data_IF_326275438449
#
_entry.id   IF_326275438449
#
_cell.length_a   1.000
_cell.length_b   1.000
_cell.length_c   1.000
_cell.angle_alpha   90.00
_cell.angle_beta   90.00
_cell.angle_gamma   90.00
#
_symmetry.space_group_name_H-M   'P 1'
#
loop_
_entity.id
_entity.type
_entity.pdbx_description
1 polymer ?
#
# COMPACT_ATOMS: atom_id res chain seq x y z
N UNK A 1 -1.24 -20.79 4.27
CA UNK A 1 -1.07 -18.86 4.19
C UNK A 1 -2.18 -18.29 4.45
N UNK A 2 -3.18 -18.53 3.81
CA UNK A 2 -4.50 -17.84 4.38
C UNK A 2 -4.80 -17.84 6.51
N UNK A 3 -4.56 -18.67 6.78
CA UNK A 3 -4.85 -19.17 8.70
C UNK A 3 -3.42 -17.85 9.15
N UNK A 4 -2.69 -18.24 8.74
CA UNK A 4 -1.23 -17.52 8.97
C UNK A 4 -1.83 -15.81 8.84
N UNK A 5 -2.35 -15.39 7.99
CA UNK A 5 -2.79 -13.71 7.81
C UNK A 5 -3.04 -13.50 8.56
N UNK A 6 -4.76 -14.66 8.76
CA UNK A 6 -5.81 -14.05 10.20
C UNK A 6 -5.22 -14.20 11.19
N UNK A 7 -4.25 -15.22 11.59
CA UNK A 7 -3.83 -14.95 12.98
C UNK A 7 -2.68 -13.94 13.42
N UNK A 8 -2.14 -12.87 12.23
CA UNK A 8 -0.98 -11.99 12.61
C UNK A 8 -1.91 -10.44 12.63
N UNK A 9 -3.29 -10.76 11.68
CA UNK A 9 -4.11 -9.64 11.82
C UNK A 9 -4.99 -10.06 13.22
N UNK A 10 -5.37 -10.86 13.75
CA UNK A 10 -6.05 -10.79 14.95
C UNK A 10 -5.37 -10.69 16.02
N UNK A 11 -3.77 -9.98 16.00
CA UNK A 11 -3.36 -10.22 17.14
C UNK A 11 -2.61 -8.60 17.00
N UNK A 12 -3.23 -8.02 15.93
CA UNK A 12 -3.00 -6.41 16.26
C UNK A 12 -2.07 -6.29 14.60
N UNK A 13 -1.58 -7.48 13.87
CA UNK A 13 -0.82 -7.12 12.51
C UNK A 13 -1.72 -6.42 11.47
N UNK A 14 -1.09 -4.86 11.37
CA UNK A 14 -1.46 -4.42 9.84
C UNK A 14 -0.61 -5.15 8.64
N UNK A 15 -1.11 -6.20 7.98
CA UNK A 15 -0.62 -6.60 7.36
C UNK A 15 -0.52 -6.60 5.71
N UNK A 16 0.33 -5.70 4.86
CA UNK A 16 0.33 -5.46 3.64
C UNK A 16 1.29 -6.11 2.72
N UNK A 17 0.23 -6.16 1.78
CA UNK A 17 0.67 -7.30 0.28
C UNK A 17 0.55 -6.48 -1.04
N UNK A 18 1.94 -7.02 -1.99
CA UNK A 18 1.61 -6.50 -3.41
C UNK A 18 0.47 -7.02 -3.74
N UNK A 19 -0.18 -5.82 -5.06
CA UNK A 19 -1.05 -6.18 -5.71
C UNK A 19 -0.36 -5.51 -7.29
N UNK A 20 -0.61 -6.59 -7.76
CA UNK A 20 -0.39 -5.93 -9.76
C UNK A 20 -1.65 -4.84 -9.95
N UNK A 21 -0.50 -3.10 -10.21
CA UNK A 21 -1.67 -2.67 -10.71
C UNK A 21 -2.45 -2.68 -11.87
N UNK A 22 -2.48 -4.12 -12.53
CA UNK A 22 -3.58 -4.51 -13.46
C UNK A 22 -3.99 -5.88 -13.86
N UNK A 23 -4.95 -6.36 -13.82
CA UNK A 23 -5.26 -8.03 -14.05
C UNK A 23 -5.96 -8.33 -12.67
N UNK A 24 -5.58 -9.60 -12.45
CA UNK A 24 -6.31 -10.49 -11.61
C UNK A 24 -5.15 -10.65 -10.04
N UNK A 25 -6.40 -10.32 -9.13
CA UNK A 25 -5.89 -10.25 -7.98
C UNK A 25 -5.25 -11.43 -7.51
N UNK A 26 -4.15 -11.05 -6.60
CA UNK A 26 -2.52 -11.84 -6.25
C UNK A 26 -3.25 -12.23 -4.86
N UNK A 27 -2.83 -13.86 -4.61
CA UNK A 27 -2.59 -14.45 -2.99
C UNK A 27 -1.18 -13.88 -2.03
N UNK A 28 -1.34 -12.83 -0.84
CA UNK A 28 -2.01 -12.90 -0.05
C UNK A 28 -2.87 -11.10 -0.19
N UNK A 29 -2.92 -10.49 -1.34
CA UNK A 29 -3.19 -9.21 -1.39
C UNK A 29 -4.39 -9.32 -1.50
N UNK A 30 -4.74 -10.80 -1.96
CA UNK A 30 -6.93 -10.74 -1.83
C UNK A 30 -7.45 -11.11 -1.26
N UNK A 31 -6.66 -11.25 0.02
CA UNK A 31 -7.60 -11.42 1.49
C UNK A 31 -7.90 -10.31 2.01
N UNK A 32 -9.17 -10.41 2.63
CA UNK A 32 -10.00 -9.15 2.69
C UNK A 32 -9.22 -8.67 3.86
N UNK A 33 -8.61 -8.85 4.94
CA UNK A 33 -8.21 -8.22 5.74
C UNK A 33 -6.86 -8.05 6.02
N UNK A 34 -6.18 -8.20 4.51
CA UNK A 34 -4.72 -7.93 3.90
C UNK A 34 -4.95 -5.89 3.29
N UNK A 35 -4.43 -5.39 3.49
CA UNK A 35 -3.81 -4.26 2.97
C UNK A 35 -3.12 -3.91 1.46
N UNK A 36 -4.15 -4.37 0.55
CA UNK A 36 -3.71 -4.15 -1.11
C UNK A 36 -2.64 -3.01 -1.53
N UNK A 37 -1.51 -3.46 -2.11
CA UNK A 37 -0.30 -1.73 -1.97
C UNK A 37 -0.04 -2.11 -3.20
N UNK A 38 -0.20 -1.14 -4.09
CA UNK A 38 0.98 -1.13 -5.56
C UNK A 38 1.62 -0.03 -5.66
N UNK A 39 2.56 0.57 -6.70
CA UNK A 39 3.08 1.06 -7.50
C UNK A 39 2.34 2.32 -7.94
N UNK A 40 2.87 3.69 -7.90
CA UNK A 40 2.77 4.56 -8.82
C UNK A 40 3.74 5.59 -8.82
N UNK A 41 3.87 5.60 -10.34
CA UNK A 41 4.55 6.53 -10.44
C UNK A 41 5.07 8.46 -10.76
N UNK A 42 3.61 8.41 -9.98
CA UNK A 42 3.12 10.18 -9.82
C UNK A 42 3.67 10.52 -8.37
N UNK A 43 4.05 8.96 -7.24
CA UNK A 43 4.48 9.29 -6.28
C UNK A 43 6.03 9.21 -5.94
N UNK A 44 6.65 10.78 -5.35
CA UNK A 44 8.25 10.86 -4.88
C UNK A 44 8.17 10.23 -3.65
N UNK A 45 9.44 10.14 -3.64
CA UNK A 45 9.77 8.71 -1.95
C UNK A 45 9.14 8.84 -0.95
N UNK A 46 8.75 10.16 0.00
CA UNK A 46 8.07 10.49 0.58
C UNK A 46 6.12 10.60 0.51
N UNK A 47 5.75 10.17 -0.41
CA UNK A 47 4.42 10.41 -1.22
C UNK A 47 3.53 8.82 -1.25
N UNK A 48 2.47 8.90 -1.24
CA UNK A 48 1.30 7.82 -1.48
C UNK A 48 0.28 8.51 -1.95
N UNK A 49 -0.56 7.66 -2.96
CA UNK A 49 -1.87 7.18 -3.22
C UNK A 49 -2.67 6.75 -2.58
N UNK A 50 -4.09 7.06 -2.42
CA UNK A 50 -4.95 6.26 -2.33
C UNK A 50 -6.24 6.25 -3.43
N UNK A 51 -6.01 5.35 -3.84
CA UNK A 51 -6.64 4.68 -4.95
C UNK A 51 -7.75 4.10 -5.08
N UNK A 52 -8.20 3.60 -4.01
CA UNK A 52 -9.38 2.84 -3.55
C UNK A 52 -10.06 2.13 -4.84
N UNK A 53 -9.52 1.44 -5.38
CA UNK A 53 -9.62 0.07 -7.01
C UNK A 53 -10.46 -0.71 -6.35
N UNK A 54 -10.35 -1.67 -7.29
CA UNK A 54 -10.42 -2.77 -7.24
C UNK A 54 -9.26 -3.85 -7.38
N UNK A 55 -7.96 -3.03 -7.85
CA UNK A 55 -6.83 -3.68 -7.53
C UNK A 55 -5.80 -3.58 -6.59
N UNK A 56 -5.97 -2.38 -5.85
CA UNK A 56 -5.56 -1.45 -4.93
C UNK A 56 -5.94 -0.85 -4.07
N UNK A 57 -5.55 -0.67 -2.45
CA UNK A 57 -6.19 0.34 -1.82
C UNK A 57 -5.74 1.31 -1.60
N UNK A 58 -4.24 1.26 -1.70
CA UNK A 58 -3.14 2.68 -1.54
C UNK A 58 -2.05 1.90 -2.81
N UNK A 59 -1.24 2.88 -3.07
CA UNK A 59 -0.01 2.76 -4.29
C UNK A 59 1.42 4.24 -3.23
N UNK A 60 2.60 3.64 -3.57
CA UNK A 60 3.18 4.18 -3.06
C UNK A 60 4.47 4.83 -4.17
N UNK A 61 5.56 5.27 -3.93
CA UNK A 61 6.56 5.42 -4.82
C UNK A 61 7.01 4.01 -5.50
N UNK A 62 7.02 4.07 -7.01
CA UNK A 62 7.42 2.63 -7.59
C UNK A 62 8.36 2.40 -7.92
N UNK A 63 9.48 3.55 -7.57
CA UNK A 63 11.18 3.41 -8.04
C UNK A 63 11.62 3.04 -7.00
N UNK A 64 12.57 2.13 -7.15
CA UNK A 64 13.76 1.54 -6.38
C UNK A 64 15.19 3.07 -6.58
N UNK A 65 16.12 2.24 -5.50
CA UNK A 65 17.10 3.34 -5.59
C UNK A 65 18.02 3.17 -6.97
N UNK A 66 17.99 2.32 -7.45
CA UNK A 66 18.67 1.99 -8.57
C UNK A 66 17.55 1.97 -9.77
N UNK A 67 18.11 2.54 -10.66
CA UNK A 67 17.87 2.82 -12.20
C UNK A 67 17.25 1.18 -12.62
N UNK A 68 16.13 1.45 -13.23
CA UNK A 68 15.25 0.45 -13.69
C UNK A 68 14.32 -0.64 -12.64
N UNK A 69 14.60 -0.31 -11.66
CA UNK A 69 13.74 -1.15 -10.51
C UNK A 69 12.45 -0.44 -10.63
N UNK A 70 11.50 -0.81 -10.95
CA UNK A 70 9.87 -0.46 -10.55
C UNK A 70 9.05 -1.57 -10.38
N UNK A 71 8.00 -1.09 -9.40
CA UNK A 71 6.74 -2.23 -9.34
C UNK A 71 6.29 -2.32 -8.05
N UNK A 72 4.72 -3.17 -8.15
CA UNK A 72 4.06 -2.95 -7.28
C UNK A 72 4.88 -3.46 -5.27
N UNK A 73 6.12 -4.21 -5.42
CA UNK A 73 6.73 -4.43 -4.21
C UNK A 73 7.32 -3.43 -3.72
N UNK A 74 7.85 -2.55 -4.58
CA UNK A 74 8.87 -1.78 -4.18
C UNK A 74 7.57 -0.53 -3.69
N UNK A 75 6.46 -0.41 -4.45
CA UNK A 75 4.86 0.46 -3.72
C UNK A 75 4.76 -0.13 -2.83
N UNK A 76 4.80 -1.48 -2.28
CA UNK A 76 4.40 -1.90 -0.67
C UNK A 76 5.69 -1.78 0.32
N UNK A 77 6.95 -2.11 0.08
CA UNK A 77 7.92 -1.72 0.56
C UNK A 77 8.04 -0.01 1.28
N UNK A 78 7.63 0.81 0.44
CA UNK A 78 7.43 2.24 0.38
C UNK A 78 6.17 2.58 1.57
N UNK A 79 5.10 1.98 1.09
CA UNK A 79 3.58 2.10 2.31
C UNK A 79 4.26 1.74 3.54
N UNK A 80 4.80 0.64 3.65
CA UNK A 80 5.02 -0.32 4.66
C UNK A 80 6.13 0.61 5.85
N UNK A 81 6.85 1.42 5.51
CA UNK A 81 7.97 2.53 5.76
C UNK A 81 7.60 3.75 6.16
N UNK A 82 5.84 4.00 4.88
CA UNK A 82 5.34 5.01 6.05
C UNK A 82 4.48 5.17 7.02
N UNK A 83 4.17 3.80 7.10
CA UNK A 83 3.06 2.92 8.60
C UNK A 83 3.94 3.05 9.70
N UNK A 84 5.51 2.33 9.07
CA UNK A 84 6.05 2.53 10.45
C UNK A 84 6.73 3.41 10.81
N UNK A 85 6.93 4.54 10.10
CA UNK A 85 7.26 5.41 10.34
C UNK A 85 6.05 6.75 11.46
N UNK A 86 4.70 6.00 10.95
CA UNK A 86 3.69 6.49 11.66
C UNK A 86 3.22 6.12 13.07
N UNK A 87 3.52 4.68 13.22
CA UNK A 87 3.24 3.83 14.00
C UNK A 87 4.79 3.97 15.06
N UNK A 88 5.93 4.61 14.89
CA UNK A 88 7.03 5.05 15.87
C UNK A 88 6.54 6.00 16.40
N UNK A 89 6.11 7.40 15.93
CA UNK A 89 5.27 8.09 16.71
C UNK A 89 4.14 8.36 17.42
N UNK A 90 3.29 7.14 17.08
CA UNK A 90 2.05 7.03 17.63
C UNK A 90 2.02 5.17 17.85
N UNK A 91 2.45 4.73 18.80
CA UNK A 91 2.69 3.11 19.42
C UNK A 91 1.41 2.36 19.77
N UNK A 92 0.79 3.74 19.53
CA UNK A 92 -0.93 2.65 20.60
C UNK A 92 -1.88 2.46 19.43
N UNK A 93 -1.30 3.07 17.87
CA UNK A 93 -2.50 3.58 17.08
C UNK A 93 -2.90 1.72 16.15
N UNK A 94 -4.22 2.15 16.47
CA UNK A 94 -5.04 0.83 15.86
C UNK A 94 -5.02 0.51 14.34
N UNK A 95 -5.22 -0.39 13.70
CA UNK A 95 -5.06 -0.50 12.11
C UNK A 95 -5.83 0.54 11.71
N UNK A 96 -7.13 0.63 12.06
CA UNK A 96 -8.16 1.45 11.57
C UNK A 96 -7.65 3.26 11.59
N UNK A 97 -6.70 3.63 12.73
CA UNK A 97 -6.07 4.72 13.02
C UNK A 97 -4.96 4.91 11.57
N UNK A 98 -4.05 3.88 11.86
CA UNK A 98 -3.30 3.91 10.25
C UNK A 98 -4.09 3.96 9.07
N UNK A 99 -4.94 3.36 8.66
CA UNK A 99 -5.79 2.93 7.59
C UNK A 99 -5.95 4.86 6.99
N UNK A 100 -6.80 5.85 8.24
CA UNK A 100 -7.52 6.86 8.00
C UNK A 100 -6.62 7.50 8.10
N UNK A 101 -5.35 7.54 8.76
CA UNK A 101 -4.33 8.49 8.70
C UNK A 101 -3.26 8.59 7.01
N UNK A 102 -3.64 7.05 6.25
CA UNK A 102 -3.24 7.11 5.06
C UNK A 102 -4.05 7.61 4.20
N UNK A 103 -5.26 7.58 4.40
CA UNK A 103 -6.36 8.23 3.76
C UNK A 103 -6.45 10.05 3.49
N UNK A 104 -6.29 10.31 4.73
CA UNK A 104 -6.67 11.24 4.97
C UNK A 104 -5.25 12.22 4.06
N UNK A 105 -3.76 11.66 4.51
CA UNK A 105 -2.43 12.18 4.27
C UNK A 105 -2.07 11.62 2.81
N UNK A 106 -2.60 10.79 1.92
CA UNK A 106 -2.32 10.34 0.68
C UNK A 106 -2.39 11.75 -0.09
N UNK A 107 -1.05 11.82 -0.83
CA UNK A 107 -0.80 12.65 -1.88
C UNK A 107 -1.91 13.10 -3.06
N UNK A 108 -2.27 11.55 -3.37
CA UNK A 108 -2.68 11.43 -4.80
C UNK A 108 -4.12 10.81 -4.86
N UNK A 109 -5.32 11.17 -5.13
CA UNK A 109 -6.48 10.37 -4.65
C UNK A 109 -6.86 9.98 -6.22
N UNK A 110 -7.39 8.16 -6.27
CA UNK A 110 -7.63 7.69 -7.31
C UNK A 110 -6.68 7.20 -8.52
N UNK A 111 -6.88 6.27 -9.11
CA UNK A 111 -5.87 5.89 -10.28
C UNK A 111 -5.65 6.52 -11.18
N UNK A 112 -4.04 6.56 -11.55
CA UNK A 112 -3.72 7.56 -12.64
C UNK A 112 -4.12 7.23 -14.10
N UNK A 113 -4.68 8.54 -14.50
CA UNK A 113 -5.08 8.34 -15.72
C UNK A 113 -4.10 9.07 -16.64
N UNK A 114 -3.45 8.35 -17.39
CA UNK A 114 -2.71 8.67 -18.80
C UNK A 114 -3.83 9.57 -19.83
N UNK A 115 -3.77 10.58 -20.14
CA UNK A 115 -4.29 10.82 -21.02
C UNK A 115 -3.25 10.50 -22.41
N UNK A 116 -3.17 9.83 -23.22
CA UNK A 116 -2.71 9.51 -24.50
C UNK A 116 -2.50 11.11 -25.43
N UNK A 117 -1.66 11.60 -25.56
CA UNK A 117 -1.64 12.83 -26.22
C UNK A 117 -2.68 12.70 -27.62
#
# INVERSE_FOLDING_TARGET
MRAACAAAVARGGLLCASSPAQGEGVYPANYPQVLRVTGDARCAELEWSWLNSAQADFAACVHGTYPGQSGASLGCAALSGHIAGFLVEHPEASNEQVIEWLRHNARFRGPERRFAP
#
